data_IF_908025915872
#
_entry.id   IF_908025915872
#
_cell.length_a   1.000
_cell.length_b   1.000
_cell.length_c   1.000
_cell.angle_alpha   90.00
_cell.angle_beta   90.00
_cell.angle_gamma   90.00
#
_symmetry.space_group_name_H-M   'P 1'
#
loop_
_entity.id
_entity.type
_entity.pdbx_description
1 polymer ?
#
# COMPACT_ATOMS: atom_id res chain seq x y z
N UNK A 1 14.19 0.97 9.76
CA UNK A 1 13.53 1.52 7.72
C UNK A 1 12.91 2.48 7.85
N UNK A 2 11.52 2.82 8.88
CA UNK A 2 10.61 3.63 8.91
C UNK A 2 11.27 5.19 9.23
N UNK A 3 11.69 5.33 10.58
CA UNK A 3 12.47 5.96 10.78
C UNK A 3 13.23 6.93 9.75
N UNK A 4 14.03 6.59 9.16
CA UNK A 4 15.25 6.80 7.93
C UNK A 4 14.34 7.25 6.78
N UNK A 5 13.47 6.46 6.33
CA UNK A 5 12.68 7.16 5.45
C UNK A 5 11.83 8.63 5.43
N UNK A 6 10.91 8.31 6.70
CA UNK A 6 10.55 9.73 7.49
C UNK A 6 11.51 10.66 7.58
N UNK A 7 13.29 10.61 7.77
CA UNK A 7 13.84 11.42 7.58
C UNK A 7 14.01 11.89 6.26
N UNK A 8 14.12 10.94 5.34
CA UNK A 8 14.65 11.66 4.27
C UNK A 8 12.97 12.45 3.31
N UNK A 9 12.23 11.88 3.57
CA UNK A 9 10.72 12.68 3.39
C UNK A 9 10.51 14.49 3.67
N UNK A 10 10.87 14.35 5.22
CA UNK A 10 10.91 15.60 6.02
C UNK A 10 11.90 16.48 5.39
N UNK A 11 13.61 15.83 5.47
CA UNK A 11 14.71 17.37 4.98
C UNK A 11 14.55 17.22 3.11
N UNK A 12 14.25 16.29 2.53
CA UNK A 12 13.79 16.32 1.45
C UNK A 12 13.17 17.53 1.19
N UNK A 13 11.65 17.36 2.15
CA UNK A 13 10.74 18.47 1.45
C UNK A 13 10.86 20.04 2.32
N UNK A 14 11.66 19.42 3.58
CA UNK A 14 12.18 21.00 4.00
C UNK A 14 12.66 21.80 3.11
N UNK A 15 14.15 21.23 2.41
CA UNK A 15 14.71 21.80 1.23
C UNK A 15 14.17 22.38 0.18
N UNK A 16 13.29 21.75 -0.42
CA UNK A 16 12.74 22.39 -1.36
C UNK A 16 11.18 23.63 -1.23
N UNK A 17 11.78 23.83 -0.11
CA UNK A 17 10.26 24.75 0.41
C UNK A 17 9.12 24.18 1.10
N UNK A 18 9.21 23.24 1.58
CA UNK A 18 7.77 22.72 2.51
C UNK A 18 7.33 21.32 1.12
N UNK A 19 6.49 20.80 2.35
CA UNK A 19 5.31 19.64 1.58
C UNK A 19 4.52 20.20 0.44
N UNK A 20 3.91 21.77 0.77
CA UNK A 20 3.11 22.25 -0.06
C UNK A 20 3.55 22.51 -1.19
N UNK A 21 4.89 22.84 -1.25
CA UNK A 21 5.43 23.20 -2.72
C UNK A 21 5.84 22.04 -3.14
N UNK A 22 6.18 20.69 -2.77
CA UNK A 22 6.06 19.48 -3.23
C UNK A 22 5.00 18.94 -4.11
N UNK A 23 3.52 19.25 -3.64
CA UNK A 23 2.59 18.91 -3.76
C UNK A 23 2.06 19.92 -5.18
N UNK A 24 2.43 21.00 -4.78
CA UNK A 24 1.94 21.86 -6.18
C UNK A 24 2.41 21.46 -7.62
N UNK A 25 4.42 20.73 -7.42
CA UNK A 25 4.68 20.79 -8.45
C UNK A 25 4.65 19.56 -9.05
N UNK A 26 4.07 18.64 -8.15
CA UNK A 26 3.45 17.31 -7.82
C UNK A 26 2.46 17.28 -9.37
N UNK A 27 1.22 18.22 -8.55
CA UNK A 27 0.03 18.35 -9.42
C UNK A 27 0.38 19.38 -10.58
N UNK A 28 1.36 20.18 -11.02
CA UNK A 28 1.80 20.56 -12.47
C UNK A 28 2.02 19.62 -13.43
N UNK A 29 2.88 18.67 -12.53
CA UNK A 29 3.81 17.36 -13.53
C UNK A 29 2.69 16.57 -13.98
N UNK A 30 1.13 16.65 -13.19
CA UNK A 30 0.22 15.26 -13.47
C UNK A 30 0.85 14.54 -12.87
N UNK A 31 1.47 13.97 -11.78
CA UNK A 31 1.80 13.23 -11.07
C UNK A 31 0.56 12.95 -9.94
N UNK A 32 -0.31 13.20 -10.35
CA UNK A 32 -1.25 13.14 -9.13
C UNK A 32 -2.54 12.99 -9.92
N UNK A 33 -2.69 11.17 -9.86
CA UNK A 33 -4.20 10.41 -10.50
C UNK A 33 -5.18 10.54 -9.19
N UNK A 34 -6.15 11.12 -9.81
CA UNK A 34 -7.35 10.86 -9.35
C UNK A 34 -8.22 9.70 -8.93
N UNK A 35 -9.05 8.86 -8.55
CA UNK A 35 -10.01 7.77 -8.68
C UNK A 35 -10.39 7.62 -10.02
N UNK A 36 -9.46 6.42 -10.53
CA UNK A 36 -10.28 6.13 -11.73
C UNK A 36 -11.19 4.75 -11.07
N UNK A 37 -12.68 5.03 -12.37
CA UNK A 37 -13.47 4.42 -11.68
C UNK A 37 -13.94 3.32 -13.21
N UNK A 38 -13.20 3.91 -13.83
CA UNK A 38 -13.34 2.74 -15.35
C UNK A 38 -13.30 1.09 -14.65
N UNK A 39 -14.19 0.73 -14.79
CA UNK A 39 -14.70 -1.03 -15.12
C UNK A 39 -13.68 -2.03 -16.15
N UNK A 40 -13.34 -1.43 -16.64
CA UNK A 40 -12.12 -1.43 -17.55
C UNK A 40 -10.92 -2.69 -17.54
N UNK A 41 -11.21 -4.32 -16.83
CA UNK A 41 -10.34 -5.08 -16.58
C UNK A 41 -8.58 -5.08 -16.80
N UNK A 42 -8.33 -4.59 -18.37
CA UNK A 42 -7.35 -3.66 -18.83
C UNK A 42 -6.40 -2.54 -18.50
N UNK A 43 -7.45 -1.94 -17.95
CA UNK A 43 -6.78 -0.93 -17.12
C UNK A 43 -5.69 -1.23 -15.58
N UNK A 44 -4.78 -1.09 -15.77
CA UNK A 44 -3.76 -1.79 -14.71
C UNK A 44 -4.07 -1.37 -13.68
N UNK A 45 -4.31 0.10 -13.32
CA UNK A 45 -4.53 0.56 -12.09
C UNK A 45 -6.64 1.65 -11.59
N UNK A 46 -7.27 1.13 -11.67
CA UNK A 46 -8.40 1.48 -11.80
C UNK A 46 -8.89 1.06 -10.48
N UNK A 47 -9.91 1.92 -9.52
CA UNK A 47 -10.69 1.35 -8.19
C UNK A 47 -11.02 -0.32 -8.44
N UNK A 48 -11.54 -0.53 -9.45
CA UNK A 48 -11.85 -2.31 -9.50
C UNK A 48 -10.70 -2.72 -9.61
N UNK A 49 -10.03 -2.62 -10.86
CA UNK A 49 -8.51 -3.90 -10.49
C UNK A 49 -7.94 -3.62 -8.75
N UNK A 50 -7.49 -2.14 -8.28
CA UNK A 50 -7.12 -2.59 -7.13
C UNK A 50 -7.94 -3.28 -5.99
N UNK A 51 -9.14 -2.92 -6.20
CA UNK A 51 -10.49 -3.42 -5.27
C UNK A 51 -10.18 -5.27 -5.24
N UNK A 52 -10.52 -5.70 -6.35
CA UNK A 52 -10.65 -7.02 -6.46
C UNK A 52 -9.17 -8.02 -6.36
N UNK A 53 -8.22 -7.45 -7.23
CA UNK A 53 -7.21 -7.85 -6.83
C UNK A 53 -6.56 -7.54 -5.55
N UNK A 54 -6.49 -6.74 -5.22
CA UNK A 54 -5.93 -6.41 -3.43
C UNK A 54 -6.86 -7.88 -2.58
N UNK A 55 -8.07 -8.01 -2.73
CA UNK A 55 -8.82 -8.76 -1.84
C UNK A 55 -7.88 -10.30 -2.31
N UNK A 56 -7.77 -10.43 -3.21
CA UNK A 56 -7.30 -11.79 -3.87
C UNK A 56 -5.86 -12.16 -3.28
N UNK A 57 -5.06 -10.54 -3.44
CA UNK A 57 -3.20 -10.95 -2.45
C UNK A 57 -3.50 -10.80 -1.59
N UNK A 58 -4.59 -10.31 -0.59
CA UNK A 58 -4.55 -10.51 0.38
C UNK A 58 -4.59 -11.46 1.12
N UNK A 59 -5.98 -12.23 0.51
CA UNK A 59 -6.30 -13.38 0.94
C UNK A 59 -4.80 -14.42 0.38
N UNK A 60 -4.21 -14.50 -0.59
CA UNK A 60 -2.80 -14.81 -0.91
C UNK A 60 -2.10 -14.78 0.32
N UNK A 61 -1.84 -13.93 0.52
CA UNK A 61 -0.54 -13.55 1.56
C UNK A 61 -0.70 -14.22 3.01
N UNK A 62 -2.09 -14.39 3.38
CA UNK A 62 -2.43 -14.41 5.01
C UNK A 62 -3.19 -16.02 4.78
N UNK A 63 -3.84 -16.40 3.48
CA UNK A 63 -4.25 -17.63 3.51
C UNK A 63 -3.94 -18.90 3.48
N UNK A 64 -2.73 -18.65 2.03
CA UNK A 64 -1.92 -19.81 1.45
C UNK A 64 -0.09 -19.58 1.70
N UNK A 65 0.19 -18.43 2.36
CA UNK A 65 1.56 -17.75 2.37
C UNK A 65 2.28 -18.82 3.28
N UNK A 66 2.87 -19.80 2.95
CA UNK A 66 3.77 -20.96 4.12
C UNK A 66 4.40 -20.15 5.49
N UNK A 67 4.58 -19.01 5.31
CA UNK A 67 5.17 -18.62 6.69
C UNK A 67 4.17 -18.11 7.26
N UNK A 68 3.02 -17.93 7.03
CA UNK A 68 1.82 -17.13 7.54
C UNK A 68 1.21 -18.49 8.42
N UNK A 69 0.86 -19.62 7.63
CA UNK A 69 -0.17 -21.00 8.00
C UNK A 69 1.23 -21.19 8.89
N UNK A 70 2.05 -21.52 8.63
CA UNK A 70 3.01 -22.50 9.79
C UNK A 70 2.91 -21.48 11.24
N UNK A 71 2.74 -20.14 11.28
CA UNK A 71 2.90 -19.46 12.55
C UNK A 71 1.56 -19.78 12.97
N UNK A 72 0.34 -19.90 12.36
CA UNK A 72 -1.15 -20.19 13.06
C UNK A 72 -1.49 -21.63 13.56
N UNK A 73 -0.44 -22.49 12.85
CA UNK A 73 -0.14 -24.12 13.32
C UNK A 73 0.54 -24.17 14.07
N UNK A 74 1.14 -23.70 14.60
CA UNK A 74 2.44 -23.17 15.70
C UNK A 74 1.52 -22.87 16.86
N UNK A 75 0.23 -22.07 16.79
CA UNK A 75 0.05 -21.22 18.31
C UNK A 75 -0.30 -22.53 18.92
N UNK A 76 -0.74 -22.59 20.07
CA UNK A 76 -1.14 -23.31 21.50
C UNK A 76 -2.39 -23.52 21.25
N UNK A 77 -2.89 -22.39 20.81
CA UNK A 77 -4.62 -22.64 20.87
C UNK A 77 -5.22 -21.76 19.99
N UNK A 78 -6.07 -22.43 18.83
CA UNK A 78 -6.99 -21.36 18.25
C UNK A 78 -7.34 -19.77 18.20
N UNK A 79 -7.35 -19.52 19.53
CA UNK A 79 -7.61 -18.46 20.29
C UNK A 79 -6.22 -17.17 20.05
N UNK A 80 -5.47 -18.04 20.10
CA UNK A 80 -3.91 -17.73 19.84
C UNK A 80 -3.49 -17.57 18.60
N UNK A 81 -3.83 -17.70 17.83
CA UNK A 81 -3.38 -17.68 16.28
C UNK A 81 -4.63 -16.62 15.48
N UNK A 82 -5.23 -16.36 16.02
CA UNK A 82 -6.71 -15.51 15.18
C UNK A 82 -6.21 -14.23 16.35
N UNK A 83 -5.70 -14.18 17.11
CA UNK A 83 -5.05 -12.74 17.74
C UNK A 83 -3.89 -12.21 17.18
#
# INVERSE_FOLDING_TARGET
MFLGQLAVIIVGSAKVGGLGHVWEVASQHGLISGIELDPDPFVRHTFWTLAFGGVFMMLSLYGVNQAQVQRYLSSRTEKAAVL
#
